data_IF_160098847841
#
_entry.id   IF_160098847841
#
_cell.length_a   1.000
_cell.length_b   1.000
_cell.length_c   1.000
_cell.angle_alpha   90.00
_cell.angle_beta   90.00
_cell.angle_gamma   90.00
#
_symmetry.space_group_name_H-M   'P 1'
#
loop_
_entity.id
_entity.type
_entity.pdbx_description
1 polymer ?
#
# COMPACT_ATOMS: atom_id res chain seq x y z
N UNK A 1 25.32 -12.31 14.13
CA UNK A 1 25.46 -11.22 12.82
C UNK A 1 25.62 -9.84 13.22
N UNK A 2 27.10 -8.87 12.79
CA UNK A 2 27.29 -8.02 13.67
C UNK A 2 26.03 -6.55 12.01
N UNK A 3 25.19 -6.40 12.77
CA UNK A 3 24.67 -5.56 11.16
C UNK A 3 24.59 -3.99 11.56
N UNK A 4 25.79 -3.53 11.75
CA UNK A 4 26.09 -1.98 12.20
C UNK A 4 26.83 -1.84 10.91
N UNK A 5 25.63 -0.86 10.19
CA UNK A 5 26.05 0.04 9.32
C UNK A 5 27.27 0.97 9.05
N UNK A 6 28.13 0.87 7.88
CA UNK A 6 29.41 1.79 8.15
C UNK A 6 29.03 3.26 8.29
N UNK A 7 29.67 3.93 9.21
CA UNK A 7 29.63 4.86 9.67
C UNK A 7 29.46 5.82 8.29
N UNK A 8 30.36 5.97 7.39
CA UNK A 8 30.13 6.72 5.94
C UNK A 8 28.73 6.76 5.63
N UNK A 9 28.09 4.79 5.38
CA UNK A 9 26.88 4.66 4.94
C UNK A 9 25.61 5.65 6.02
N UNK A 10 25.43 5.51 7.61
CA UNK A 10 24.73 6.42 7.98
C UNK A 10 25.10 7.94 8.27
N UNK A 11 26.20 7.90 7.96
CA UNK A 11 26.46 9.66 7.72
C UNK A 11 25.88 10.04 6.49
N UNK A 12 25.86 9.46 5.54
CA UNK A 12 25.01 9.34 4.10
C UNK A 12 23.82 9.61 3.94
N UNK A 13 22.87 8.32 4.73
CA UNK A 13 21.64 8.25 5.12
C UNK A 13 21.05 9.29 5.82
N UNK A 14 21.74 9.77 6.85
CA UNK A 14 21.42 10.97 7.30
C UNK A 14 21.31 12.25 6.49
N UNK A 15 22.01 12.41 5.75
CA UNK A 15 22.18 13.57 4.83
C UNK A 15 21.02 13.69 4.15
N UNK A 16 20.84 12.47 3.46
CA UNK A 16 19.70 12.12 2.54
C UNK A 16 18.28 12.33 3.15
N UNK A 17 18.37 11.53 4.35
CA UNK A 17 17.01 11.85 5.12
C UNK A 17 16.36 13.32 5.91
N UNK A 18 17.87 14.12 5.91
CA UNK A 18 17.26 15.74 6.17
C UNK A 18 16.79 16.52 4.68
N UNK A 19 16.91 16.27 3.24
CA UNK A 19 17.07 16.55 2.27
C UNK A 19 15.33 15.98 2.19
N UNK A 20 15.28 14.55 2.15
CA UNK A 20 14.42 13.44 1.70
C UNK A 20 13.08 13.90 2.22
N UNK A 21 13.02 13.86 3.60
CA UNK A 21 11.79 14.26 4.35
C UNK A 21 11.14 15.34 4.43
N UNK A 22 11.64 16.67 4.50
CA UNK A 22 11.05 17.53 4.18
C UNK A 22 10.38 17.77 2.97
N UNK A 23 11.15 17.49 1.88
CA UNK A 23 10.02 16.75 0.27
C UNK A 23 8.76 15.95 1.04
N UNK A 24 8.99 15.06 1.33
CA UNK A 24 8.23 14.49 1.51
C UNK A 24 6.98 14.82 2.52
N UNK A 25 7.32 15.56 3.55
CA UNK A 25 6.01 16.42 4.01
C UNK A 25 5.42 17.41 3.36
N UNK A 26 5.95 18.35 2.92
CA UNK A 26 5.58 19.67 1.77
C UNK A 26 4.52 18.37 0.67
N UNK A 27 4.96 17.11 0.07
CA UNK A 27 3.78 16.58 -0.77
C UNK A 27 2.77 15.98 0.01
N UNK A 28 2.73 16.08 1.39
CA UNK A 28 1.74 15.43 2.45
C UNK A 28 1.08 16.77 3.38
N UNK A 29 1.61 17.46 2.60
CA UNK A 29 1.25 19.00 3.74
C UNK A 29 -0.44 19.35 3.08
N UNK A 30 -1.08 19.29 3.97
CA UNK A 30 -2.96 19.26 3.58
C UNK A 30 -3.61 17.75 3.19
N UNK A 31 -2.63 16.91 3.85
CA UNK A 31 -4.08 15.61 3.52
C UNK A 31 -5.23 15.48 4.18
N UNK A 32 -5.81 15.27 3.02
CA UNK A 32 -7.66 15.26 3.92
C UNK A 32 -7.67 14.49 4.54
N UNK A 33 -8.28 14.85 5.53
CA UNK A 33 -8.84 13.78 7.15
C UNK A 33 -9.08 12.29 6.56
N UNK A 34 -9.84 12.44 5.03
CA UNK A 34 -10.28 11.07 4.60
C UNK A 34 -8.77 10.14 4.28
N UNK A 35 -7.93 10.86 3.43
CA UNK A 35 -6.80 10.26 3.50
C UNK A 35 -5.67 9.69 4.42
N UNK A 36 -5.84 10.85 5.88
CA UNK A 36 -5.39 10.21 6.76
C UNK A 36 -5.71 8.90 7.31
N UNK A 37 -6.73 9.19 7.32
CA UNK A 37 -7.64 7.73 7.81
C UNK A 37 -7.47 6.31 7.17
N UNK A 38 -6.98 6.58 6.02
CA UNK A 38 -6.84 5.59 4.87
C UNK A 38 -5.09 5.03 5.49
N UNK A 39 -4.06 6.36 5.65
CA UNK A 39 -3.03 5.80 5.47
C UNK A 39 -2.86 5.38 7.37
N UNK A 40 -3.99 5.65 8.17
CA UNK A 40 -3.85 4.83 9.77
C UNK A 40 -4.38 3.63 9.27
N UNK A 41 -5.26 3.21 8.39
CA UNK A 41 -6.26 2.29 8.17
C UNK A 41 -5.08 1.26 7.99
N UNK A 42 -4.21 1.64 6.88
CA UNK A 42 -3.28 0.96 5.75
C UNK A 42 -2.07 0.05 7.12
N UNK A 43 -1.29 1.33 7.97
CA UNK A 43 -0.47 1.19 9.12
C UNK A 43 -1.17 -0.38 10.08
N UNK A 44 -2.14 0.03 10.18
CA UNK A 44 -2.75 -0.88 11.56
C UNK A 44 -2.59 -2.31 10.39
N UNK A 45 -3.31 -1.79 9.52
CA UNK A 45 -3.69 -3.47 8.58
C UNK A 45 -2.07 -4.65 8.68
N UNK A 46 -1.00 -3.89 8.25
CA UNK A 46 -0.21 -4.96 8.03
C UNK A 46 -0.23 -5.83 6.74
N UNK A 47 -1.42 -5.24 6.03
CA UNK A 47 -1.86 -5.67 4.85
C UNK A 47 -0.71 -6.44 4.02
N UNK A 48 0.50 -5.74 3.90
CA UNK A 48 1.67 -6.09 3.09
C UNK A 48 2.47 -7.46 3.68
N UNK A 49 2.57 -7.40 4.71
CA UNK A 49 3.21 -8.82 5.53
C UNK A 49 2.18 -10.01 5.24
N UNK A 50 0.58 -9.78 4.72
CA UNK A 50 0.05 -10.66 4.57
C UNK A 50 -0.11 -11.00 3.21
N UNK A 51 -0.48 -9.64 2.06
CA UNK A 51 0.27 -10.44 0.65
C UNK A 51 1.22 -10.74 0.61
N UNK A 52 2.50 -10.41 1.38
CA UNK A 52 3.78 -11.29 0.99
C UNK A 52 3.42 -13.00 1.43
N UNK A 53 2.91 -12.87 2.39
CA UNK A 53 2.93 -14.39 3.16
C UNK A 53 2.37 -15.26 2.00
N UNK A 54 1.49 -14.41 1.73
CA UNK A 54 0.03 -15.00 0.59
C UNK A 54 1.05 -15.21 -0.82
N UNK A 55 2.00 -14.52 -1.43
CA UNK A 55 2.58 -14.95 -2.87
C UNK A 55 3.44 -16.44 -2.95
N UNK A 56 3.49 -16.70 -1.68
CA UNK A 56 4.69 -18.22 -1.60
C UNK A 56 5.94 -17.53 -2.60
N UNK A 57 6.69 -18.41 -2.42
CA UNK A 57 8.11 -19.05 -3.18
C UNK A 57 7.72 -19.50 -4.39
N UNK A 58 6.60 -18.72 -5.26
CA UNK A 58 6.39 -19.12 -6.15
C UNK A 58 7.59 -18.71 -7.33
N UNK A 59 8.14 -20.09 -8.31
CA UNK A 59 9.50 -20.00 -8.87
C UNK A 59 9.32 -18.42 -10.25
N UNK A 60 9.57 -17.65 -9.82
CA UNK A 60 9.13 -16.64 -11.13
C UNK A 60 9.59 -14.84 -10.40
N UNK A 61 9.34 -14.14 -11.30
CA UNK A 61 8.92 -12.48 -10.70
C UNK A 61 7.61 -12.32 -9.84
N UNK A 62 7.49 -11.58 -8.93
CA UNK A 62 6.58 -11.72 -7.97
C UNK A 62 5.67 -10.52 -8.94
N UNK A 63 4.22 -10.71 -8.78
CA UNK A 63 3.39 -10.02 -9.63
C UNK A 63 3.64 -8.82 -9.15
N UNK A 64 4.12 -7.69 -9.82
CA UNK A 64 4.15 -6.39 -9.66
C UNK A 64 2.89 -5.80 -9.04
N UNK A 65 2.56 -4.99 -8.15
CA UNK A 65 1.55 -4.11 -7.81
C UNK A 65 0.37 -5.07 -6.63
N UNK A 66 0.39 -5.85 -6.63
CA UNK A 66 -0.03 -6.64 -5.76
C UNK A 66 -0.70 -6.24 -4.32
N UNK A 67 0.63 -6.11 -3.95
CA UNK A 67 0.13 -5.09 -2.18
C UNK A 67 -0.48 -3.51 -2.17
N UNK A 68 0.20 -3.06 -3.81
CA UNK A 68 -0.66 -1.83 -4.02
C UNK A 68 -1.98 -2.03 -4.42
N UNK A 69 -2.84 -2.95 -5.06
CA UNK A 69 -4.12 -3.70 -4.99
C UNK A 69 -4.86 -3.94 -3.96
N UNK A 70 -4.29 -4.19 -3.09
CA UNK A 70 -4.56 -4.64 -1.63
C UNK A 70 -4.88 -3.22 -0.95
N UNK A 71 -3.97 -2.69 -0.95
CA UNK A 71 -4.09 -1.02 -0.79
C UNK A 71 -5.02 -0.63 -1.11
N UNK A 72 -5.45 -0.67 -2.18
CA UNK A 72 -6.13 0.01 -3.06
C UNK A 72 -7.40 -0.15 -2.97
N UNK A 73 -8.07 -1.68 -2.49
CA UNK A 73 -9.47 -2.11 -1.90
C UNK A 73 -9.30 -1.76 -0.69
N UNK A 74 -8.69 -1.91 0.64
CA UNK A 74 -8.79 -0.87 1.76
C UNK A 74 -9.05 0.61 1.42
N UNK A 75 -8.30 1.08 0.73
CA UNK A 75 -8.86 2.53 0.08
C UNK A 75 -10.42 2.33 -0.21
N UNK A 76 -10.62 1.71 -1.01
CA UNK A 76 -12.07 1.67 -1.98
C UNK A 76 -12.95 1.08 -0.39
N UNK A 77 -12.77 0.75 0.05
CA UNK A 77 -13.83 0.65 1.34
C UNK A 77 -14.07 1.48 2.11
N UNK A 78 -12.67 2.01 2.31
CA UNK A 78 -12.60 3.39 3.39
C UNK A 78 -13.63 4.47 2.54
N UNK A 79 -13.19 5.06 1.21
CA UNK A 79 -13.82 5.70 0.27
C UNK A 79 -15.32 6.04 0.15
N UNK A 80 -16.02 4.33 0.57
CA UNK A 80 -17.13 4.15 0.21
C UNK A 80 -17.60 4.18 -1.45
N UNK A 81 -16.32 3.49 -2.16
CA UNK A 81 -16.33 3.59 -3.66
C UNK A 81 -17.04 2.03 -4.15
N UNK A 82 -18.23 2.03 -4.70
CA UNK A 82 -19.04 0.80 -4.94
C UNK A 82 -18.17 0.06 -6.25
N UNK A 83 -17.90 0.83 -6.84
CA UNK A 83 -17.55 0.12 -8.39
C UNK A 83 -15.72 -0.03 -8.56
N UNK A 84 -15.72 -1.03 -9.18
CA UNK A 84 -13.80 -1.11 -9.46
C UNK A 84 -13.48 -0.02 -10.63
N UNK A 85 -13.98 0.88 -11.68
CA UNK A 85 -14.13 1.23 -12.42
C UNK A 85 -13.82 2.51 -11.45
N UNK A 86 -14.55 2.84 -10.58
CA UNK A 86 -14.85 4.12 -10.06
C UNK A 86 -13.44 4.24 -9.07
N UNK A 87 -12.90 3.16 -8.63
CA UNK A 87 -11.40 3.33 -7.83
C UNK A 87 -10.13 3.07 -9.03
N UNK A 88 -10.55 2.93 -10.22
CA UNK A 88 -9.26 3.13 -10.89
C UNK A 88 -9.97 4.58 -11.75
N UNK A 89 -10.77 5.47 -11.83
CA UNK A 89 -10.81 6.12 -12.03
C UNK A 89 -10.44 7.44 -10.95
N UNK A 90 -10.86 7.49 -10.01
CA UNK A 90 -10.42 8.13 -8.62
C UNK A 90 -8.66 7.87 -7.80
N UNK A 91 -7.91 6.61 -8.43
CA UNK A 91 -6.72 6.83 -8.59
C UNK A 91 -5.62 7.31 -9.78
N UNK A 92 -6.58 7.40 -10.97
CA UNK A 92 -5.80 8.25 -11.87
C UNK A 92 -6.08 10.10 -12.07
N UNK A 93 -6.82 10.38 -11.17
CA UNK A 93 -7.34 11.56 -10.66
C UNK A 93 -6.06 12.18 -9.43
N UNK A 94 -6.47 10.99 -8.37
CA UNK A 94 -5.63 11.40 -7.08
C UNK A 94 -4.57 10.95 -6.80
N UNK A 95 -2.95 11.71 -7.49
CA UNK A 95 -2.06 11.02 -6.97
C UNK A 95 -1.45 11.13 -6.10
N UNK A 96 -2.55 11.49 -4.71
CA UNK A 96 -1.79 11.66 -3.24
C UNK A 96 -2.01 10.33 -3.06
N UNK A 97 -3.25 9.93 -3.15
CA UNK A 97 -4.12 8.42 -2.94
C UNK A 97 -3.23 7.27 -4.06
N UNK A 98 -3.38 7.44 -4.87
CA UNK A 98 -2.28 6.61 -5.82
C UNK A 98 -0.99 6.34 -5.26
N UNK A 99 -0.37 6.98 -4.92
CA UNK A 99 1.01 6.77 -4.05
C UNK A 99 0.58 6.89 -2.56
N UNK A 100 -0.22 6.41 -1.77
CA UNK A 100 -0.64 6.23 -0.53
C UNK A 100 -0.75 4.60 -0.91
N UNK A 101 -1.12 3.91 -2.08
CA UNK A 101 -1.59 3.11 -1.99
C UNK A 101 -0.74 2.32 -3.18
N UNK A 102 0.73 3.18 -3.17
CA UNK A 102 2.10 2.50 -3.61
C UNK A 102 1.92 2.06 -4.85
N UNK A 103 1.45 2.84 -5.79
CA UNK A 103 1.35 2.91 -7.25
C UNK A 103 2.33 3.29 -7.90
N UNK A 104 3.28 3.11 -8.65
CA UNK A 104 4.14 3.95 -9.56
C UNK A 104 3.28 5.16 -10.30
N UNK A 105 3.57 6.41 -9.59
CA UNK A 105 2.78 7.24 -11.03
C UNK A 105 3.17 7.80 -11.84
N UNK A 106 4.21 7.07 -12.58
CA UNK A 106 4.86 7.46 -14.11
C UNK A 106 4.30 6.00 -15.20
N UNK A 107 3.88 4.91 -14.52
CA UNK A 107 3.00 3.70 -14.63
C UNK A 107 1.66 4.02 -15.14
N UNK A 108 1.78 3.22 -16.13
CA UNK A 108 0.07 2.77 -16.30
C UNK A 108 -0.68 2.36 -14.92
N UNK A 109 -1.88 1.87 -14.77
CA UNK A 109 -2.59 1.29 -13.67
C UNK A 109 -2.74 0.06 -14.03
N UNK A 110 -2.85 -0.78 -13.70
CA UNK A 110 -3.61 -2.45 -14.09
C UNK A 110 -4.53 -1.68 -14.37
N UNK A 111 -5.32 -2.89 -15.49
CA UNK A 111 -6.37 -2.59 -16.16
C UNK A 111 -7.98 -3.52 -14.92
N UNK A 112 -8.88 -2.84 -15.37
CA UNK A 112 -10.42 -3.22 -14.68
C UNK A 112 -10.80 -4.98 -14.41
N UNK A 113 -9.67 -5.56 -15.29
CA UNK A 113 -9.92 -7.10 -15.36
C UNK A 113 -8.72 -7.56 -14.79
N UNK A 114 -7.79 -7.35 -14.80
CA UNK A 114 -6.81 -7.41 -13.29
C UNK A 114 -6.95 -7.08 -12.13
N UNK A 115 -7.58 -5.66 -11.49
CA UNK A 115 -8.18 -5.16 -10.39
C UNK A 115 -9.57 -6.48 -10.11
N UNK A 116 -10.20 -6.94 -10.94
CA UNK A 116 -11.58 -7.57 -10.84
C UNK A 116 -10.90 -9.25 -10.51
N UNK A 117 -9.90 -9.77 -11.17
CA UNK A 117 -9.19 -11.01 -10.86
C UNK A 117 -8.63 -11.33 -9.31
N UNK A 118 -8.14 -9.92 -9.14
CA UNK A 118 -7.28 -10.02 -8.02
C UNK A 118 -8.13 -10.10 -6.40
N UNK A 119 -9.15 -9.22 -6.79
CA UNK A 119 -9.66 -9.14 -5.70
C UNK A 119 -11.05 -10.12 -5.37
N UNK A 120 -10.94 -11.13 -6.95
CA UNK A 120 -11.63 -12.53 -6.61
C UNK A 120 -10.98 -13.73 -5.55
N UNK A 121 -9.65 -13.07 -5.70
CA UNK A 121 -8.48 -14.20 -5.58
C UNK A 121 -8.11 -13.58 -4.04
N UNK A 122 -8.43 -12.45 -3.40
CA UNK A 122 -8.17 -11.87 -2.52
C UNK A 122 -9.54 -12.43 -1.33
N UNK A 123 -10.38 -12.97 -2.68
CA UNK A 123 -12.07 -12.92 -1.84
C UNK A 123 -11.83 -14.50 -1.59
N UNK A 124 -11.42 -15.34 -2.11
CA UNK A 124 -11.33 -16.80 -2.39
C UNK A 124 -10.37 -17.01 -1.39
N UNK A 125 -9.68 -16.27 -0.54
CA UNK A 125 -8.66 -16.46 0.63
C UNK A 125 -8.78 -15.72 1.65
N UNK A 126 -10.02 -15.24 1.88
CA UNK A 126 -9.90 -14.34 2.89
C UNK A 126 -9.40 -13.60 3.64
N UNK A 127 -8.41 -12.54 2.65
CA UNK A 127 -7.50 -11.86 3.16
C UNK A 127 -8.10 -11.05 4.37
N UNK A 128 -9.36 -10.56 3.71
CA UNK A 128 -10.09 -9.09 4.56
C UNK A 128 -10.13 -9.73 6.38
N UNK A 129 -10.85 -11.13 6.39
CA UNK A 129 -11.25 -11.42 7.39
C UNK A 129 -9.55 -12.23 8.71
N UNK A 130 -8.61 -13.00 7.46
CA UNK A 130 -6.96 -12.51 7.95
C UNK A 130 -6.85 -11.19 8.66
N UNK A 131 -6.69 -10.17 7.81
CA UNK A 131 -6.51 -8.66 8.60
C UNK A 131 -7.19 -8.54 9.44
N UNK A 132 -8.11 -8.54 9.37
CA UNK A 132 -9.17 -8.13 10.86
C UNK A 132 -8.57 -9.43 12.17
N UNK A 133 -8.55 -10.76 12.14
CA UNK A 133 -7.87 -11.50 12.63
C UNK A 133 -6.60 -10.85 13.33
N UNK A 134 -5.80 -10.49 12.30
CA UNK A 134 -4.37 -10.06 13.07
C UNK A 134 -4.70 -8.80 13.91
N UNK A 135 -5.52 -7.82 13.31
CA UNK A 135 -5.52 -6.96 13.97
C UNK A 135 -6.25 -6.69 16.13
N UNK A 136 -7.62 -7.75 15.68
CA UNK A 136 -7.77 -7.98 16.59
C UNK A 136 -6.70 -8.88 18.16
N UNK A 137 -5.76 -9.60 17.12
CA UNK A 137 -5.10 -10.56 18.05
C UNK A 137 -3.88 -9.40 18.51
N UNK A 138 -3.33 -7.89 17.57
CA UNK A 138 -2.03 -7.31 18.35
C UNK A 138 -2.49 -6.53 18.89
N UNK A 139 -4.08 -6.40 18.98
CA UNK A 139 -4.78 -4.97 20.26
C UNK A 139 -5.10 -5.75 21.79
N UNK A 140 -5.07 -6.74 21.47
CA UNK A 140 -5.27 -7.81 23.14
C UNK A 140 -4.11 -8.58 23.91
#
# INVERSE_FOLDING_TARGET
>A
MNTTLSPFLKQRFQALQYELIPLVAADLDGISSKLERIIRVLEWSDIESLVYQYQGCAVGRPPADRCALACAFIAKAELGIVTTRGLIERLEVDRRLRRICGFNLYKKLPSEGTFSRVFAEFAARKLTTRVHEQMVKSNL
#
